data_IF_183419175882
#
_entry.id   IF_183419175882
#
_cell.length_a   1.000
_cell.length_b   1.000
_cell.length_c   1.000
_cell.angle_alpha   90.00
_cell.angle_beta   90.00
_cell.angle_gamma   90.00
#
_symmetry.space_group_name_H-M   'P 1'
#
loop_
_entity.id
_entity.type
_entity.pdbx_description
1 polymer ?
#
# COMPACT_ATOMS: atom_id res chain seq x y z
N UNK A 1 10.30 -39.00 44.50
CA UNK A 1 11.31 -38.55 44.07
C UNK A 1 10.79 -39.00 42.79
N UNK A 2 9.62 -37.94 41.94
CA UNK A 2 9.24 -37.72 40.86
C UNK A 2 9.29 -36.39 40.57
N UNK A 3 9.72 -36.31 39.33
CA UNK A 3 10.27 -34.62 38.67
C UNK A 3 9.45 -33.25 38.77
N UNK A 4 9.43 -32.60 39.19
CA UNK A 4 8.64 -31.35 38.86
C UNK A 4 9.32 -30.80 37.55
N UNK A 5 9.02 -31.32 36.13
CA UNK A 5 9.44 -31.19 34.94
C UNK A 5 8.75 -30.92 33.65
N UNK A 6 7.39 -31.01 33.98
CA UNK A 6 5.85 -31.08 33.24
C UNK A 6 5.39 -29.95 33.57
N UNK A 7 5.55 -28.69 33.55
CA UNK A 7 4.54 -27.69 34.25
C UNK A 7 5.11 -26.23 33.38
N UNK A 8 5.22 -26.45 31.92
CA UNK A 8 6.34 -24.60 31.23
C UNK A 8 5.84 -25.10 29.71
N UNK A 9 4.54 -24.93 29.18
CA UNK A 9 4.44 -25.25 28.00
C UNK A 9 3.00 -24.86 27.40
N UNK A 10 1.84 -24.59 28.09
CA UNK A 10 0.96 -23.76 27.73
C UNK A 10 1.20 -22.10 28.22
N UNK A 11 2.12 -21.30 27.10
CA UNK A 11 1.84 -19.94 27.10
C UNK A 11 0.87 -20.32 25.84
N UNK A 12 -0.61 -20.42 25.78
CA UNK A 12 -1.46 -19.37 24.81
C UNK A 12 -1.24 -17.83 24.39
N UNK A 13 -0.50 -18.21 23.33
CA UNK A 13 -0.52 -16.39 23.08
C UNK A 13 -1.56 -16.24 22.50
N UNK A 14 -2.00 -15.66 23.68
CA UNK A 14 -3.74 -14.98 23.37
C UNK A 14 -3.28 -13.38 22.51
N UNK A 15 -3.50 -13.44 20.79
CA UNK A 15 -3.61 -13.05 20.28
C UNK A 15 -4.21 -11.21 21.39
N UNK A 16 -3.83 -9.96 21.35
CA UNK A 16 -4.38 -9.18 21.76
C UNK A 16 -5.59 -8.64 21.57
N UNK A 17 -6.67 -8.61 22.12
CA UNK A 17 -8.27 -8.54 21.79
C UNK A 17 -8.38 -7.12 21.62
N UNK A 18 -7.29 -6.55 20.86
CA UNK A 18 -7.27 -5.33 20.01
C UNK A 18 -6.28 -5.31 19.08
N UNK A 19 -6.37 -6.54 17.84
CA UNK A 19 -5.37 -6.31 16.75
C UNK A 19 -6.47 -5.05 15.88
N UNK A 20 -5.63 -4.23 16.41
CA UNK A 20 -6.00 -2.52 15.06
C UNK A 20 -6.15 -3.75 13.50
N UNK A 21 -6.72 -3.26 12.73
CA UNK A 21 -6.78 -3.67 11.26
C UNK A 21 -5.88 -2.83 10.66
N UNK A 22 -5.13 -2.99 9.69
CA UNK A 22 -3.87 -2.14 9.28
C UNK A 22 -4.40 -0.60 8.84
N UNK A 23 -5.41 -0.54 8.44
CA UNK A 23 -6.28 0.61 7.94
C UNK A 23 -6.52 1.66 9.51
N UNK A 24 -7.00 0.68 10.58
CA UNK A 24 -7.33 1.34 11.98
C UNK A 24 -5.25 2.46 12.50
N UNK A 25 -4.57 1.23 12.04
CA UNK A 25 -3.57 1.54 12.84
C UNK A 25 -2.87 2.47 11.74
N UNK A 26 -2.91 2.65 10.69
CA UNK A 26 -2.34 3.57 10.09
C UNK A 26 -3.51 5.21 10.15
N UNK A 27 -4.52 4.72 10.10
CA UNK A 27 -5.32 6.10 10.48
C UNK A 27 -4.73 6.47 11.99
N UNK A 28 -4.53 5.91 12.86
CA UNK A 28 -4.14 5.91 14.44
C UNK A 28 -2.99 7.24 14.45
N UNK A 29 -1.66 6.33 13.42
CA UNK A 29 -0.57 6.69 13.08
C UNK A 29 -0.60 8.71 12.82
N UNK A 30 -1.83 8.53 11.84
CA UNK A 30 -2.26 9.94 11.27
C UNK A 30 -2.69 10.81 11.44
N UNK A 31 -3.65 10.65 12.29
CA UNK A 31 -5.27 11.15 13.44
C UNK A 31 -4.30 12.42 13.90
N UNK A 32 -3.63 12.29 14.45
CA UNK A 32 -3.09 13.47 15.40
C UNK A 32 -2.47 14.77 14.44
N UNK A 33 -2.34 14.51 13.15
CA UNK A 33 -1.05 15.16 12.37
C UNK A 33 -2.35 16.34 11.49
N UNK A 34 -3.31 15.29 10.96
CA UNK A 34 -4.50 16.61 10.10
C UNK A 34 -5.67 16.00 9.74
N UNK A 35 -6.92 16.98 10.49
CA UNK A 35 -8.08 16.76 9.08
C UNK A 35 -7.67 17.75 7.83
N UNK A 36 -7.53 16.94 7.15
CA UNK A 36 -7.33 17.38 5.58
C UNK A 36 -8.76 17.84 4.97
N UNK A 37 -9.67 18.87 4.25
CA UNK A 37 -10.53 18.86 4.25
C UNK A 37 -10.15 18.45 2.37
N UNK A 38 -11.79 18.52 1.93
CA UNK A 38 -11.20 17.60 0.34
C UNK A 38 -11.11 19.06 -0.33
N UNK A 39 -11.18 20.22 -0.49
CA UNK A 39 -10.52 21.27 -0.69
C UNK A 39 -8.95 21.68 -0.68
N UNK A 40 -8.80 21.06 0.04
CA UNK A 40 -7.00 21.23 0.37
C UNK A 40 -6.67 20.12 -0.26
N UNK A 41 -6.88 18.78 -0.10
CA UNK A 41 -6.02 17.35 -1.15
C UNK A 41 -6.50 18.26 -2.62
N UNK A 42 -7.84 18.87 -3.41
CA UNK A 42 -7.80 19.12 -4.67
C UNK A 42 -6.67 19.92 -4.68
N UNK A 43 -5.55 20.89 -4.24
CA UNK A 43 -4.74 21.54 -4.65
C UNK A 43 -3.50 20.86 -3.85
N UNK A 44 -3.73 19.64 -3.80
CA UNK A 44 -2.02 19.03 -3.61
C UNK A 44 -1.76 18.52 -4.87
N UNK A 45 -0.57 18.58 -5.26
CA UNK A 45 -0.42 18.72 -6.70
C UNK A 45 -0.27 16.83 -6.54
N UNK A 46 -0.52 16.38 -8.06
CA UNK A 46 -0.21 14.71 -8.39
C UNK A 46 0.89 14.29 -7.90
N UNK A 47 2.01 14.92 -7.92
CA UNK A 47 3.68 14.45 -7.73
C UNK A 47 3.66 14.15 -6.45
N UNK A 48 3.10 15.19 -5.56
CA UNK A 48 2.95 14.81 -3.80
C UNK A 48 2.08 13.78 -3.31
N UNK A 49 0.98 13.76 -4.23
CA UNK A 49 0.05 12.46 -3.87
C UNK A 49 0.79 11.11 -4.54
N UNK A 50 1.14 11.14 -5.78
CA UNK A 50 2.19 9.84 -5.92
C UNK A 50 3.31 9.47 -5.07
N UNK A 51 4.04 10.93 -4.50
CA UNK A 51 5.13 10.30 -3.30
C UNK A 51 4.25 9.76 -1.84
N UNK A 52 3.86 10.80 -1.36
CA UNK A 52 2.92 9.73 -0.49
C UNK A 52 2.32 8.78 -0.62
N UNK A 53 1.81 8.30 -2.14
CA UNK A 53 0.83 6.64 -2.66
C UNK A 53 2.08 5.72 -2.23
N UNK A 54 3.37 6.06 -2.81
CA UNK A 54 4.29 4.80 -2.63
C UNK A 54 4.80 4.64 -1.45
N UNK A 55 4.67 5.72 -0.81
CA UNK A 55 4.96 5.05 0.80
C UNK A 55 3.94 4.07 1.36
N UNK A 56 2.87 4.28 1.37
CA UNK A 56 1.78 3.47 1.78
C UNK A 56 1.66 2.50 0.98
N UNK A 57 1.52 2.34 -0.65
CA UNK A 57 1.72 1.01 -1.11
C UNK A 57 2.81 -0.20 -0.86
N UNK A 58 3.75 0.75 -0.90
CA UNK A 58 5.12 0.05 0.05
C UNK A 58 4.80 -0.71 1.25
N UNK A 59 4.22 -0.07 2.50
CA UNK A 59 3.94 -0.51 3.80
C UNK A 59 3.02 -1.39 3.64
N UNK A 60 1.73 -1.22 2.86
CA UNK A 60 0.64 -2.39 2.44
C UNK A 60 1.39 -3.54 1.83
N UNK A 61 2.40 -3.53 1.06
CA UNK A 61 3.41 -4.80 0.21
C UNK A 61 4.34 -5.48 1.68
N UNK A 62 4.87 -4.59 2.46
CA UNK A 62 5.33 -4.70 3.72
C UNK A 62 4.83 -5.66 4.46
N UNK A 63 3.71 -5.43 4.27
CA UNK A 63 2.95 -5.71 5.78
C UNK A 63 2.07 -7.18 5.22
N UNK A 64 2.25 -7.62 4.21
CA UNK A 64 1.43 -8.67 3.26
C UNK A 64 2.18 -9.60 3.12
N UNK A 65 3.45 -9.40 3.19
CA UNK A 65 4.91 -10.33 2.94
C UNK A 65 5.53 -10.71 4.70
N UNK A 66 4.93 -9.98 5.44
CA UNK A 66 5.41 -9.71 6.62
C UNK A 66 5.46 -11.77 7.32
N UNK A 67 3.88 -11.93 6.88
CA UNK A 67 3.88 -13.14 7.87
C UNK A 67 3.36 -14.30 6.49
N UNK A 68 3.74 -15.38 6.47
CA UNK A 68 4.73 -16.15 7.33
C UNK A 68 6.06 -15.60 7.78
N UNK A 69 6.34 -16.13 8.51
CA UNK A 69 7.96 -15.46 9.02
C UNK A 69 9.17 -16.19 7.95
N UNK A 70 10.26 -15.40 7.32
CA UNK A 70 10.60 -15.91 6.40
C UNK A 70 12.02 -15.10 6.44
N UNK A 71 12.94 -15.92 5.86
CA UNK A 71 14.38 -15.39 6.10
C UNK A 71 14.03 -13.63 5.21
N UNK A 72 15.23 -12.90 5.82
CA UNK A 72 15.10 -11.62 5.73
C UNK A 72 15.54 -11.21 4.30
N UNK A 73 16.30 -12.41 3.69
CA UNK A 73 16.60 -11.87 2.29
C UNK A 73 15.13 -12.41 1.03
N UNK A 74 14.58 -13.39 1.77
CA UNK A 74 13.39 -13.84 0.73
C UNK A 74 12.24 -12.65 1.23
N UNK A 75 12.02 -12.31 1.96
CA UNK A 75 10.93 -11.51 2.54
C UNK A 75 11.33 -9.80 1.74
N UNK A 76 12.43 -9.37 1.55
CA UNK A 76 13.23 -8.22 1.02
C UNK A 76 12.72 -8.34 -0.81
N UNK A 77 12.67 -9.85 -1.33
CA UNK A 77 13.11 -9.91 -2.65
C UNK A 77 11.66 -9.85 -2.64
N UNK A 78 10.42 -10.58 -2.40
CA UNK A 78 9.24 -10.12 -2.46
C UNK A 78 8.36 -9.07 -2.57
N UNK A 79 9.33 -8.14 -1.71
CA UNK A 79 8.86 -6.68 -1.57
C UNK A 79 9.04 -5.79 -2.88
N UNK A 80 10.37 -6.12 -2.85
CA UNK A 80 10.94 -5.34 -4.27
C UNK A 80 9.98 -5.94 -5.47
N UNK A 81 9.88 -6.95 -5.62
CA UNK A 81 9.03 -7.75 -6.56
C UNK A 81 8.03 -7.03 -7.01
N UNK A 82 7.26 -6.19 -5.73
CA UNK A 82 5.66 -5.96 -5.82
C UNK A 82 6.11 -4.25 -5.96
N UNK A 83 6.73 -4.08 -5.73
CA UNK A 83 6.68 -2.44 -5.27
C UNK A 83 7.50 -1.66 -6.46
N UNK A 84 8.11 -2.49 -7.36
CA UNK A 84 8.81 -2.10 -8.83
C UNK A 84 8.09 -1.58 -9.96
N UNK A 85 7.97 -0.63 -10.51
CA UNK A 85 7.64 0.50 -11.53
C UNK A 85 6.69 -0.78 -12.56
N UNK A 86 7.60 -1.48 -12.85
CA UNK A 86 6.86 -2.88 -13.80
C UNK A 86 5.35 -3.28 -13.04
N UNK A 87 5.79 -4.05 -12.17
CA UNK A 87 4.53 -4.55 -11.13
C UNK A 87 3.82 -3.54 -10.94
N UNK A 88 3.75 -2.01 -10.43
CA UNK A 88 2.69 -1.19 -10.17
C UNK A 88 1.93 -0.76 -11.20
N UNK A 89 2.61 -0.95 -12.49
CA UNK A 89 2.29 -0.64 -14.07
C UNK A 89 1.03 -1.77 -13.92
N UNK A 90 1.39 -3.00 -13.94
CA UNK A 90 0.26 -3.88 -13.98
C UNK A 90 -1.02 -4.46 -13.07
N UNK A 91 -0.81 -3.83 -11.71
CA UNK A 91 -1.73 -3.71 -10.61
C UNK A 91 -2.68 -2.47 -11.05
N UNK A 92 -2.04 -1.68 -11.68
CA UNK A 92 -2.91 -0.28 -12.51
C UNK A 92 -4.13 -0.52 -13.30
N UNK A 93 -3.31 -1.13 -14.63
CA UNK A 93 -4.25 -1.86 -15.19
C UNK A 93 -5.50 -3.02 -15.02
N UNK A 94 -4.88 -3.66 -13.84
CA UNK A 94 -5.68 -4.49 -13.42
C UNK A 94 -7.01 -4.26 -12.77
N UNK A 95 -6.62 -3.11 -12.10
CA UNK A 95 -7.78 -1.86 -10.99
C UNK A 95 -8.35 -1.14 -12.08
N UNK A 96 -8.22 -0.77 -13.42
CA UNK A 96 -8.73 -0.02 -14.22
C UNK A 96 -10.09 -0.17 -14.65
N UNK A 97 -10.45 -1.70 -14.91
CA UNK A 97 -11.91 -1.72 -14.77
C UNK A 97 -12.63 -1.96 -13.53
N UNK A 98 -12.36 -1.39 -12.39
CA UNK A 98 -12.77 -1.43 -11.19
C UNK A 98 -12.80 -0.13 -10.56
N UNK A 99 -12.44 0.97 -11.46
CA UNK A 99 -12.06 2.32 -11.10
C UNK A 99 -13.59 3.11 -11.55
N UNK A 100 -13.37 4.61 -10.52
CA UNK A 100 -14.83 5.11 -10.89
C UNK A 100 -14.25 6.10 -11.52
N UNK A 101 -15.20 7.05 -12.63
CA UNK A 101 -14.79 8.25 -13.40
C UNK A 101 -13.79 8.87 -12.51
N UNK A 102 -14.39 9.71 -11.18
CA UNK A 102 -13.37 10.49 -10.11
C UNK A 102 -12.29 9.72 -10.30
N UNK A 103 -11.79 8.85 -9.58
CA UNK A 103 -10.67 7.72 -9.77
C UNK A 103 -9.90 7.68 -10.98
N UNK A 104 -10.72 7.30 -12.02
CA UNK A 104 -9.76 7.75 -13.52
C UNK A 104 -9.51 9.17 -13.86
N UNK A 105 -10.54 9.77 -13.07
CA UNK A 105 -9.01 11.35 -13.66
C UNK A 105 -8.32 11.24 -12.73
N UNK A 106 -8.35 11.03 -11.11
CA UNK A 106 -7.01 11.25 -11.27
C UNK A 106 -5.95 10.74 -11.17
N UNK A 107 -5.84 9.07 -11.51
CA UNK A 107 -5.17 8.31 -12.31
C UNK A 107 -4.24 9.20 -13.46
N UNK A 108 -5.44 9.84 -14.80
CA UNK A 108 -5.25 10.41 -15.63
C UNK A 108 -4.24 11.56 -14.85
N UNK A 109 -4.16 12.68 -13.89
CA UNK A 109 -3.73 13.57 -13.49
C UNK A 109 -2.39 13.11 -12.96
N UNK A 110 -2.14 11.88 -12.30
CA UNK A 110 -0.98 11.38 -11.97
C UNK A 110 -0.08 10.89 -13.55
N UNK A 111 -0.82 10.72 -14.81
CA UNK A 111 0.10 9.99 -15.89
C UNK A 111 0.64 11.16 -16.54
N UNK A 112 -0.40 12.35 -16.42
CA UNK A 112 0.35 13.38 -16.78
C UNK A 112 1.06 14.87 -16.31
N UNK A 113 1.47 14.19 -14.84
CA UNK A 113 2.45 15.31 -13.80
C UNK A 113 3.61 13.69 -14.51
N UNK A 114 3.65 12.89 -14.73
CA UNK A 114 5.00 12.23 -14.28
C UNK A 114 5.91 12.48 -15.60
N UNK A 115 7.09 12.99 -14.89
CA UNK A 115 8.38 13.46 -15.72
C UNK A 115 9.48 13.00 -14.99
N UNK A 116 10.55 13.59 -15.59
CA UNK A 116 11.56 12.72 -14.81
C UNK A 116 12.27 11.36 -14.43
N UNK A 117 11.35 10.60 -15.51
CA UNK A 117 11.74 9.44 -15.35
C UNK A 117 12.99 8.81 -15.22
N UNK A 118 13.54 7.69 -15.01
CA UNK A 118 14.65 6.71 -14.84
C UNK A 118 15.23 6.29 -16.16
N UNK A 119 16.32 6.84 -17.08
CA UNK A 119 16.55 6.57 -18.46
C UNK A 119 16.66 5.48 -18.87
N UNK A 120 16.42 4.22 -17.69
CA UNK A 120 16.37 3.11 -18.03
C UNK A 120 15.05 2.38 -18.29
N UNK A 121 14.27 2.95 -17.86
CA UNK A 121 12.43 3.03 -17.33
C UNK A 121 11.81 3.43 -18.90
N UNK A 122 10.99 2.04 -19.32
CA UNK A 122 10.13 2.49 -20.46
C UNK A 122 8.98 3.57 -19.93
N UNK A 123 8.87 4.70 -20.79
CA UNK A 123 7.92 5.72 -20.13
C UNK A 123 6.26 5.73 -19.66
N UNK A 124 5.46 4.76 -20.49
CA UNK A 124 4.53 4.37 -20.20
C UNK A 124 4.79 3.59 -18.60
N UNK A 125 5.53 2.68 -18.83
CA UNK A 125 5.53 1.88 -17.16
C UNK A 125 5.63 3.30 -16.25
N UNK A 126 6.26 3.70 -16.48
CA UNK A 126 6.43 5.25 -15.31
C UNK A 126 5.38 5.30 -14.93
N UNK A 127 4.61 6.32 -16.16
CA UNK A 127 3.54 7.18 -16.30
C UNK A 127 2.11 6.24 -15.62
N UNK A 128 2.51 4.96 -15.48
CA UNK A 128 1.38 4.03 -15.16
C UNK A 128 1.96 3.55 -13.35
N UNK A 129 2.82 3.52 -12.96
CA UNK A 129 2.94 3.39 -12.09
C UNK A 129 2.94 4.76 -10.79
N UNK A 130 3.55 5.91 -11.40
CA UNK A 130 2.91 6.93 -10.73
C UNK A 130 1.53 7.56 -11.07
N UNK A 131 1.01 7.15 -11.51
CA UNK A 131 -0.25 7.03 -11.92
C UNK A 131 -1.52 6.05 -10.74
N UNK A 132 -0.60 5.16 -9.97
CA UNK A 132 -1.15 3.92 -9.16
C UNK A 132 -1.09 4.73 -7.96
N UNK A 133 0.01 5.26 -7.72
CA UNK A 133 0.52 5.71 -6.43
C UNK A 133 -0.14 7.10 -6.31
N UNK A 134 0.05 7.96 -7.77
CA UNK A 134 -1.24 9.31 -7.31
C UNK A 134 -2.59 8.80 -6.52
N UNK A 135 -3.22 7.87 -7.32
CA UNK A 135 -4.93 7.01 -6.58
C UNK A 135 -4.36 6.51 -5.44
N UNK A 136 -3.18 6.04 -5.16
CA UNK A 136 -3.20 5.50 -3.62
C UNK A 136 -3.48 6.56 -2.54
N UNK A 137 -2.63 7.52 -2.90
CA UNK A 137 -2.30 8.92 -2.21
C UNK A 137 -2.94 9.65 -2.02
N UNK A 138 -4.37 9.85 -3.00
CA UNK A 138 -5.66 10.80 -2.97
C UNK A 138 -6.46 9.64 -2.38
N UNK A 139 -6.54 8.46 -2.24
CA UNK A 139 -7.77 7.48 -1.45
C UNK A 139 -7.36 7.82 -0.50
N UNK A 140 -5.86 7.65 0.27
CA UNK A 140 -5.55 7.28 1.51
C UNK A 140 -5.99 9.04 2.72
N UNK A 141 -5.89 10.16 1.87
CA UNK A 141 -6.96 11.11 2.33
C UNK A 141 -8.02 11.24 1.98
N UNK A 142 -8.79 10.84 0.98
CA UNK A 142 -9.84 10.78 0.84
C UNK A 142 -11.44 9.94 1.13
N UNK A 143 -10.69 9.02 1.21
CA UNK A 143 -11.59 7.57 1.51
C UNK A 143 -10.52 5.97 1.53
N UNK A 144 -10.20 6.29 2.66
CA UNK A 144 -9.40 4.95 2.96
C UNK A 144 -10.03 3.64 3.30
N UNK A 145 -11.29 3.39 2.93
CA UNK A 145 -11.79 2.46 3.04
C UNK A 145 -12.36 1.96 1.34
N UNK A 146 -12.36 3.13 0.50
CA UNK A 146 -12.17 2.60 -0.98
C UNK A 146 -10.73 2.21 -1.53
N UNK A 147 -9.49 2.63 -0.70
CA UNK A 147 -8.42 2.42 -0.68
C UNK A 147 -8.22 0.77 -0.51
N UNK A 148 -8.59 0.48 0.95
CA UNK A 148 -8.57 -0.97 1.26
C UNK A 148 -9.31 -1.63 -0.17
N UNK A 149 -10.41 -1.88 -0.34
CA UNK A 149 -11.16 -2.38 -1.55
C UNK A 149 -10.29 -2.71 -2.92
N UNK A 150 -10.07 -1.61 -3.33
CA UNK A 150 -9.49 -1.85 -4.39
C UNK A 150 -7.74 -2.26 -4.11
N UNK A 151 -7.03 -1.92 -2.90
CA UNK A 151 -5.61 -2.83 -2.30
C UNK A 151 -6.11 -4.73 -2.21
N UNK A 152 -6.97 -4.58 -2.19
CA UNK A 152 -7.75 -6.31 -2.16
C UNK A 152 -8.01 -6.70 -3.59
N UNK A 153 -8.26 -6.04 -4.57
CA UNK A 153 -8.41 -6.41 -5.73
C UNK A 153 -7.13 -6.98 -6.47
N UNK A 154 -5.83 -6.42 -5.77
CA UNK A 154 -4.70 -6.82 -6.29
C UNK A 154 -4.10 -7.51 -5.41
N UNK A 155 -4.10 -8.56 -6.21
CA UNK A 155 -3.64 -10.42 -6.21
C UNK A 155 -2.35 -10.46 -5.94
N UNK A 156 -1.92 -10.22 -4.68
CA UNK A 156 -0.38 -10.09 -4.36
C UNK A 156 -0.21 -11.61 -3.92
N UNK A 157 0.27 -12.53 -4.93
CA UNK A 157 0.51 -13.98 -4.34
C UNK A 157 2.10 -13.93 -3.10
N UNK A 158 1.04 -15.00 -2.67
CA UNK A 158 2.21 -16.30 -1.51
C UNK A 158 2.49 -17.18 -2.26
N UNK A 159 3.84 -17.06 -2.62
CA UNK A 159 4.02 -18.02 -2.76
C UNK A 159 4.04 -19.49 -1.85
#
# INVERSE_FOLDING_TARGET
MKSQEEELLDGQDEIPKQSLSWNQALLATTAPFQQISLSQVQKISPSALAYLGDAIYELYVRIFYLLPLQRSGIYHRLVVEQVRAETQALHLRSLIPHLRDTELEIVRRGRNAATGRPKRLNPEIYQQATSLETLIGYLYLTDYQRLTELLQILHLEKE
#
